data_IF_999395614127
#
_entry.id   IF_999395614127
#
_cell.length_a   1.000
_cell.length_b   1.000
_cell.length_c   1.000
_cell.angle_alpha   90.00
_cell.angle_beta   90.00
_cell.angle_gamma   90.00
#
_symmetry.space_group_name_H-M   'P 1'
#
loop_
_entity.id
_entity.type
_entity.pdbx_description
1 polymer ?
#
# COMPACT_ATOMS: atom_id res chain seq x y z
N UNK A 1 -0.48 -28.45 18.85
CA UNK A 1 -0.75 -28.60 17.59
C UNK A 1 -2.11 -27.50 17.55
N UNK A 2 -3.30 -27.92 18.05
CA UNK A 2 -4.82 -26.84 18.00
C UNK A 2 -4.55 -25.33 17.95
N UNK A 3 -4.16 -25.13 19.22
CA UNK A 3 -3.89 -23.66 19.34
C UNK A 3 -2.99 -22.68 18.67
N UNK A 4 -1.71 -23.50 17.88
CA UNK A 4 -0.70 -22.67 16.95
C UNK A 4 -1.63 -22.45 15.84
N UNK A 5 -2.17 -23.66 15.01
CA UNK A 5 -2.94 -23.06 13.84
C UNK A 5 -4.53 -22.43 14.17
N UNK A 6 -4.76 -22.18 15.01
CA UNK A 6 -5.64 -21.25 15.29
C UNK A 6 -5.25 -20.02 15.39
N UNK A 7 -4.13 -19.85 15.85
CA UNK A 7 -3.54 -18.52 15.90
C UNK A 7 -2.96 -18.13 14.88
N UNK A 8 -2.61 -18.87 14.12
CA UNK A 8 -2.09 -18.49 12.32
C UNK A 8 -2.97 -17.96 11.60
N UNK A 9 -4.53 -18.78 12.15
CA UNK A 9 -5.78 -18.32 11.19
C UNK A 9 -6.23 -17.24 11.34
N UNK A 10 -5.99 -16.86 12.73
CA UNK A 10 -6.59 -15.35 13.63
C UNK A 10 -5.50 -14.15 13.18
N UNK A 11 -4.63 -14.57 12.89
CA UNK A 11 -3.57 -13.23 12.56
C UNK A 11 -3.96 -13.37 10.94
N UNK A 12 -3.87 -14.36 10.10
CA UNK A 12 -4.50 -14.04 8.92
C UNK A 12 -5.61 -13.28 8.25
N UNK A 13 -6.74 -13.79 9.27
CA UNK A 13 -7.96 -13.07 9.36
C UNK A 13 -8.11 -11.53 9.99
N UNK A 14 -7.01 -11.02 11.08
CA UNK A 14 -7.23 -9.54 11.64
C UNK A 14 -6.30 -8.89 10.11
N UNK A 15 -5.45 -9.51 9.32
CA UNK A 15 -4.57 -8.90 8.17
C UNK A 15 -5.07 -8.77 7.06
N UNK A 16 -6.87 -9.67 6.74
CA UNK A 16 -7.29 -9.53 5.40
C UNK A 16 -7.95 -8.53 5.52
N UNK A 17 -8.52 -8.10 7.41
CA UNK A 17 -9.38 -7.23 7.34
C UNK A 17 -8.75 -5.48 7.15
N UNK A 18 -8.12 -5.78 7.41
CA UNK A 18 -6.87 -4.33 7.87
C UNK A 18 -5.65 -3.49 6.72
N UNK A 19 -6.24 -4.23 5.76
CA UNK A 19 -5.85 -3.69 4.20
C UNK A 19 -5.22 -2.65 3.64
N UNK A 20 -6.64 -2.01 4.14
CA UNK A 20 -6.84 -0.49 4.18
C UNK A 20 -6.62 0.40 5.76
N UNK A 21 -6.54 -0.24 6.15
CA UNK A 21 -6.47 0.75 7.00
C UNK A 21 -5.46 2.06 7.52
N UNK A 22 -4.28 1.68 6.62
CA UNK A 22 -3.24 2.95 6.60
C UNK A 22 -3.92 4.18 5.94
N UNK A 23 -5.44 3.95 5.52
CA UNK A 23 -5.68 5.19 5.21
C UNK A 23 -6.78 5.69 5.57
N UNK A 24 -7.25 5.18 6.71
CA UNK A 24 -8.58 5.43 7.66
C UNK A 24 -8.43 6.73 7.86
N UNK A 25 -7.55 7.25 8.18
CA UNK A 25 -7.27 8.73 8.99
C UNK A 25 -7.11 9.84 8.21
N UNK A 26 -6.91 10.07 6.85
CA UNK A 26 -6.70 10.81 6.12
C UNK A 26 -7.81 11.59 5.87
N UNK A 27 -7.52 13.09 5.66
CA UNK A 27 -8.59 14.24 5.22
C UNK A 27 -9.13 14.19 3.76
N UNK A 28 -8.37 13.01 2.87
CA UNK A 28 -8.59 13.14 1.24
C UNK A 28 -10.00 12.18 1.67
N UNK A 29 -10.67 12.44 0.70
CA UNK A 29 -11.49 11.15 0.21
C UNK A 29 -10.94 10.74 -1.02
N UNK A 30 -11.29 9.21 -0.73
CA UNK A 30 -10.78 8.21 -1.31
C UNK A 30 -11.05 7.53 -3.02
N UNK A 31 -10.55 7.83 -3.67
CA UNK A 31 -11.16 7.25 -4.96
C UNK A 31 -10.51 6.14 -5.69
N UNK A 32 -11.22 4.82 -6.02
CA UNK A 32 -10.36 3.88 -6.45
C UNK A 32 -10.77 3.17 -7.64
N UNK A 33 -10.60 2.75 -9.07
CA UNK A 33 -10.62 2.62 -10.20
C UNK A 33 -9.66 1.40 -10.13
N UNK A 34 -10.51 0.01 -10.59
CA UNK A 34 -9.52 -1.31 -11.05
C UNK A 34 -9.05 -1.76 -12.44
N UNK A 35 -9.39 -0.58 -13.34
CA UNK A 35 -9.30 -0.93 -14.73
C UNK A 35 -9.02 0.09 -15.68
N UNK A 36 -7.79 -0.14 -16.36
CA UNK A 36 -7.70 1.08 -17.71
C UNK A 36 -7.66 2.21 -17.67
N UNK A 37 -7.72 3.06 -18.90
CA UNK A 37 -8.18 4.55 -18.85
C UNK A 37 -9.77 4.45 -18.64
N UNK A 38 -10.12 5.39 -17.23
CA UNK A 38 -11.42 5.68 -16.77
C UNK A 38 -11.50 6.81 -16.71
N UNK A 39 -12.25 7.60 -17.10
CA UNK A 39 -12.79 8.93 -17.34
C UNK A 39 -13.68 8.89 -16.19
N UNK A 40 -13.27 10.22 -14.90
CA UNK A 40 -13.49 10.09 -13.77
C UNK A 40 -14.74 11.94 -13.30
N UNK A 41 -15.43 11.80 -13.23
CA UNK A 41 -16.62 12.64 -12.83
C UNK A 41 -16.64 12.90 -10.89
N UNK A 42 -15.72 13.97 -10.38
CA UNK A 42 -15.93 14.09 -9.06
C UNK A 42 -17.30 15.60 -8.73
N UNK A 43 -18.19 15.19 -8.33
CA UNK A 43 -19.18 15.66 -7.98
C UNK A 43 -19.17 16.06 -6.07
N UNK A 44 -19.03 15.45 -5.82
CA UNK A 44 -18.39 15.54 -3.71
C UNK A 44 -17.93 17.04 -3.63
N UNK A 45 -18.11 17.56 -3.03
CA UNK A 45 -17.62 18.35 -1.68
C UNK A 45 -15.92 18.68 -1.11
N UNK A 46 -15.67 17.37 -1.37
CA UNK A 46 -14.99 17.07 -0.39
C UNK A 46 -13.73 18.06 -1.31
N UNK A 47 -12.45 18.67 -0.01
CA UNK A 47 -11.37 19.40 -0.74
C UNK A 47 -10.06 18.99 -1.29
N UNK A 48 -10.23 17.81 -1.00
CA UNK A 48 -9.28 16.72 -1.42
C UNK A 48 -9.25 15.32 -1.76
N UNK A 49 -8.86 14.77 -3.34
CA UNK A 49 -9.00 13.62 -3.25
C UNK A 49 -7.56 12.84 -3.43
N UNK A 50 -7.58 11.57 -2.99
CA UNK A 50 -6.78 10.63 -3.24
C UNK A 50 -7.08 9.70 -4.29
N UNK A 51 -6.10 9.45 -5.20
CA UNK A 51 -6.41 8.20 -6.32
C UNK A 51 -5.33 7.05 -5.86
N UNK A 52 -6.17 5.94 -5.45
CA UNK A 52 -5.35 5.02 -5.46
C UNK A 52 -5.79 3.81 -6.66
N UNK A 53 -4.72 3.43 -6.89
CA UNK A 53 -4.87 1.71 -7.79
C UNK A 53 -5.40 1.17 -7.57
N UNK A 54 -6.81 0.25 -7.76
CA UNK A 54 -6.87 -1.08 -7.45
C UNK A 54 -6.30 -1.84 -7.86
N UNK A 55 -4.97 -2.15 -8.06
CA UNK A 55 -4.23 -3.40 -9.11
C UNK A 55 -4.18 -4.26 -8.27
N UNK A 56 -4.76 -5.09 -8.16
CA UNK A 56 -4.81 -6.32 -7.45
C UNK A 56 -4.68 -6.53 -5.99
N UNK A 57 -4.45 -7.76 -5.29
CA UNK A 57 -4.34 -7.80 -3.63
C UNK A 57 -2.93 -7.79 -3.27
N UNK A 58 -2.02 -7.48 -4.21
CA UNK A 58 -0.66 -7.70 -3.70
C UNK A 58 0.43 -6.46 -3.92
N UNK A 59 0.38 -5.51 -5.16
CA UNK A 59 1.02 -4.62 -6.04
C UNK A 59 0.54 -3.63 -5.95
N UNK A 60 1.53 -2.35 -6.19
CA UNK A 60 1.17 -1.10 -6.92
C UNK A 60 1.58 -0.72 -8.08
N UNK A 61 0.86 -0.14 -8.93
CA UNK A 61 1.56 0.38 -10.00
C UNK A 61 2.99 1.13 -10.08
N UNK A 62 3.71 0.84 -10.95
CA UNK A 62 4.48 1.30 -11.39
C UNK A 62 4.87 2.89 -12.00
N UNK A 63 3.56 3.00 -12.75
CA UNK A 63 3.25 4.62 -12.70
C UNK A 63 1.79 4.88 -13.13
N UNK A 64 1.14 5.77 -12.69
CA UNK A 64 0.11 6.41 -12.39
C UNK A 64 -0.14 7.47 -13.71
N UNK A 65 -0.66 7.51 -14.36
CA UNK A 65 -1.04 8.95 -15.86
C UNK A 65 -2.35 9.64 -15.40
N UNK A 66 -2.25 10.52 -14.81
CA UNK A 66 -3.90 11.00 -14.91
C UNK A 66 -3.39 12.25 -16.13
N UNK A 67 -4.72 12.39 -16.59
CA UNK A 67 -5.12 13.48 -17.59
C UNK A 67 -5.88 14.49 -17.11
N UNK A 68 -6.07 15.89 -17.17
CA UNK A 68 -7.46 16.41 -16.83
C UNK A 68 -8.13 16.57 -18.21
N UNK A 69 -9.41 16.62 -18.14
CA UNK A 69 -10.15 16.65 -19.44
C UNK A 69 -10.97 17.69 -19.87
N UNK A 70 -11.25 17.78 -18.30
CA UNK A 70 -12.26 19.30 -18.11
C UNK A 70 -12.41 19.44 -17.26
N UNK A 71 -12.31 21.30 -16.63
CA UNK A 71 -12.96 21.57 -15.56
C UNK A 71 -13.23 23.03 -15.75
N UNK A 72 -14.30 23.30 -15.11
CA UNK A 72 -14.14 25.18 -14.91
C UNK A 72 -13.76 25.75 -13.67
N UNK A 73 -12.74 26.21 -13.86
CA UNK A 73 -12.43 26.99 -12.74
C UNK A 73 -11.97 28.63 -12.63
N UNK A 74 -13.22 29.23 -13.82
CA UNK A 74 -13.41 30.35 -14.55
C UNK A 74 -14.47 31.24 -13.52
N UNK A 75 -14.87 30.84 -12.06
CA UNK A 75 -15.90 31.12 -11.07
C UNK A 75 -14.98 31.91 -10.14
N UNK A 76 -13.96 32.39 -9.93
CA UNK A 76 -12.89 32.72 -9.06
C UNK A 76 -11.79 32.72 -9.48
N UNK A 77 -11.17 33.68 -9.25
CA UNK A 77 -9.45 33.92 -9.70
C UNK A 77 -9.12 33.08 -9.00
N UNK A 78 -8.67 33.10 -7.86
CA UNK A 78 -8.09 32.08 -6.72
C UNK A 78 -8.34 30.24 -6.96
N UNK A 79 -9.31 29.97 -7.61
CA UNK A 79 -9.35 28.63 -7.96
C UNK A 79 -8.32 27.97 -8.57
N UNK A 80 -7.80 27.44 -7.94
CA UNK A 80 -6.49 26.13 -8.63
C UNK A 80 -7.03 24.70 -8.16
N UNK A 81 -6.75 24.13 -8.93
CA UNK A 81 -6.84 22.66 -9.17
C UNK A 81 -5.54 21.95 -9.20
N UNK A 82 -4.73 21.53 -8.44
CA UNK A 82 -3.15 21.08 -8.21
C UNK A 82 -3.20 19.54 -7.88
N UNK A 83 -2.69 18.62 -8.70
CA UNK A 83 -1.67 17.91 -8.67
C UNK A 83 -0.95 17.35 -8.15
N UNK A 84 -0.69 16.52 -7.00
CA UNK A 84 0.15 16.58 -6.39
C UNK A 84 0.75 15.02 -6.16
N UNK A 85 2.03 14.63 -6.21
CA UNK A 85 2.88 13.62 -5.90
C UNK A 85 2.64 13.01 -4.34
N UNK A 86 1.98 12.06 -4.32
CA UNK A 86 1.66 11.81 -2.93
C UNK A 86 2.66 10.57 -2.17
N UNK A 87 3.65 11.37 -1.81
CA UNK A 87 4.72 10.46 -0.80
C UNK A 87 4.46 10.49 0.48
N UNK A 88 5.17 9.30 1.25
CA UNK A 88 5.09 8.79 2.66
C UNK A 88 6.03 10.00 3.51
N UNK A 89 6.82 10.72 2.95
CA UNK A 89 7.56 11.76 3.49
C UNK A 89 7.46 12.91 3.30
N UNK A 90 7.06 13.67 1.45
CA UNK A 90 6.59 14.96 1.07
C UNK A 90 5.74 15.09 0.23
N UNK A 91 4.35 16.08 0.32
CA UNK A 91 3.86 15.76 -1.04
C UNK A 91 4.67 17.12 -1.91
N UNK A 92 5.11 17.00 -3.29
CA UNK A 92 5.93 17.44 -4.24
C UNK A 92 4.47 17.83 -5.05
N UNK A 93 4.17 19.16 -5.83
CA UNK A 93 3.49 19.34 -6.51
C UNK A 93 3.72 19.17 -8.44
N UNK A 94 2.81 18.79 -8.53
CA UNK A 94 2.89 18.03 -10.51
C UNK A 94 2.36 19.02 -11.43
N UNK A 95 2.12 19.40 -11.09
CA UNK A 95 0.75 20.66 -11.92
C UNK A 95 -0.15 21.28 -11.02
N UNK A 96 -0.60 21.99 -11.58
CA UNK A 96 -1.89 23.23 -11.13
C UNK A 96 -2.47 23.82 -12.33
N UNK A 97 -3.88 24.08 -12.39
CA UNK A 97 -4.70 24.42 -13.13
C UNK A 97 -5.62 25.53 -13.33
N UNK A 98 -5.54 26.27 -13.77
CA UNK A 98 -6.58 27.94 -13.32
C UNK A 98 -7.25 28.11 -14.23
N UNK A 99 -8.32 28.91 -14.57
CA UNK A 99 -9.13 29.57 -15.61
C UNK A 99 -10.16 27.89 -16.07
N UNK A 100 -10.84 27.78 -17.27
CA UNK A 100 -11.91 27.52 -17.91
C UNK A 100 -11.04 26.32 -18.83
N UNK A 101 -10.65 25.06 -18.63
CA UNK A 101 -10.01 23.87 -19.48
C UNK A 101 -11.41 23.17 -19.86
N UNK A 102 -11.15 23.14 -21.74
CA UNK A 102 -11.82 22.54 -22.20
C UNK A 102 -11.38 21.75 -23.20
N UNK A 103 -10.04 21.68 -23.01
CA UNK A 103 -9.52 20.66 -23.60
C UNK A 103 -8.40 19.84 -22.83
N UNK A 104 -8.43 18.64 -23.68
CA UNK A 104 -7.94 17.63 -22.69
C UNK A 104 -6.45 18.38 -22.60
N UNK A 105 -5.62 18.21 -20.98
CA UNK A 105 -4.29 18.57 -20.83
C UNK A 105 -2.84 17.66 -21.29
N UNK A 106 -2.09 18.09 -21.34
CA UNK A 106 -0.85 16.91 -21.08
C UNK A 106 -1.09 15.97 -19.59
N UNK A 107 -0.47 14.68 -20.01
CA UNK A 107 -1.04 13.93 -19.13
C UNK A 107 0.34 13.99 -17.48
N UNK A 108 0.17 13.44 -16.59
CA UNK A 108 1.10 13.42 -15.35
C UNK A 108 1.16 12.28 -15.10
N UNK A 109 2.50 12.40 -14.40
CA UNK A 109 2.86 11.05 -14.43
C UNK A 109 3.54 10.62 -12.86
N UNK A 110 2.97 9.58 -12.24
CA UNK A 110 2.95 9.15 -10.74
C UNK A 110 3.85 8.24 -10.77
N UNK A 111 5.03 7.86 -9.91
CA UNK A 111 5.92 6.85 -9.52
C UNK A 111 5.47 6.32 -8.02
N UNK A 112 4.92 6.73 -6.96
CA UNK A 112 4.52 6.85 -5.81
C UNK A 112 2.99 5.97 -5.73
N UNK A 113 2.37 5.28 -6.44
CA UNK A 113 1.31 4.53 -6.69
C UNK A 113 0.18 5.42 -5.77
N UNK A 114 -0.02 6.83 -6.03
CA UNK A 114 -0.60 7.80 -5.51
C UNK A 114 -0.43 9.26 -6.00
N UNK A 115 -1.71 9.42 -6.17
CA UNK A 115 -1.88 11.09 -6.71
C UNK A 115 -2.86 11.95 -5.91
N UNK A 116 -2.86 12.76 -5.32
CA UNK A 116 -3.30 14.07 -4.38
C UNK A 116 -3.89 14.82 -5.47
N UNK A 117 -4.97 15.07 -5.18
CA UNK A 117 -5.66 16.28 -6.62
C UNK A 117 -6.59 17.35 -5.28
N UNK A 118 -5.96 18.24 -5.21
CA UNK A 118 -6.76 19.74 -3.96
C UNK A 118 -7.20 20.31 -4.79
N UNK A 119 -8.73 20.69 -4.41
CA UNK A 119 -9.34 21.78 -5.11
C UNK A 119 -10.27 22.69 -3.96
N UNK A 120 -10.21 24.14 -4.36
CA UNK A 120 -10.74 25.34 -3.39
C UNK A 120 -12.07 25.36 -3.30
N UNK A 121 -12.69 24.76 -4.49
CA UNK A 121 -14.63 25.04 -4.77
C UNK A 121 -15.01 24.07 -4.99
N UNK A 122 -15.71 23.78 -5.29
CA UNK A 122 -17.08 22.54 -5.41
C UNK A 122 -17.66 22.90 -7.10
N UNK A 123 -17.34 22.56 -7.99
CA UNK A 123 -17.43 22.18 -9.18
C UNK A 123 -17.41 20.86 -9.78
N UNK A 124 -17.42 20.35 -10.66
CA UNK A 124 -17.52 19.12 -11.40
C UNK A 124 -15.91 19.27 -12.52
N UNK A 125 -15.57 18.18 -11.88
CA UNK A 125 -13.64 18.04 -12.66
C UNK A 125 -13.92 16.76 -13.05
N UNK A 126 -13.82 16.56 -14.44
CA UNK A 126 -13.45 15.46 -15.51
C UNK A 126 -11.85 15.27 -16.28
N UNK A 127 -11.57 14.07 -15.47
CA UNK A 127 -10.01 13.61 -15.50
C UNK A 127 -10.17 11.83 -16.12
N UNK A 128 -9.02 11.62 -16.84
CA UNK A 128 -8.74 10.65 -17.48
C UNK A 128 -7.64 9.84 -16.26
N UNK A 129 -7.95 8.33 -15.62
CA UNK A 129 -6.79 8.15 -14.75
C UNK A 129 -6.30 6.85 -16.14
N UNK A 130 -4.76 6.67 -15.85
CA UNK A 130 -4.51 5.33 -16.98
C UNK A 130 -3.14 4.59 -15.97
N UNK A 131 -3.25 2.95 -15.96
CA UNK A 131 -2.72 2.52 -14.79
C UNK A 131 -1.29 1.55 -16.06
N UNK A 132 -0.16 2.34 -15.94
CA UNK A 132 0.99 1.75 -16.91
C UNK A 132 0.92 -0.16 -16.33
N UNK A 133 0.88 -1.11 -17.02
CA UNK A 133 1.05 -2.52 -16.41
C UNK A 133 2.63 -2.23 -16.46
N UNK A 134 3.61 -2.14 -15.46
CA UNK A 134 5.32 -2.36 -15.10
C UNK A 134 5.35 -3.98 -14.76
N UNK A 135 6.56 -4.37 -15.52
CA UNK A 135 7.55 -5.53 -15.43
C UNK A 135 7.94 -5.59 -13.94
N UNK A 136 8.34 -4.26 -13.83
CA UNK A 136 8.71 -4.13 -11.68
C UNK A 136 7.57 -4.33 -11.37
N UNK A 137 7.23 -4.43 -10.29
CA UNK A 137 6.56 -5.25 -9.15
C UNK A 137 6.58 -4.36 -8.01
N UNK A 138 6.53 -3.63 -7.45
CA UNK A 138 6.53 -3.32 -5.80
C UNK A 138 5.30 -3.76 -4.98
N UNK A 139 5.65 -4.78 -3.96
CA UNK A 139 4.67 -5.38 -3.30
C UNK A 139 4.47 -4.08 -2.32
N UNK A 140 3.08 -3.83 -2.23
CA UNK A 140 1.90 -3.05 -0.99
C UNK A 140 2.82 -3.66 0.39
N UNK A 141 2.98 -2.69 1.37
CA UNK A 141 3.76 -2.76 2.03
C UNK A 141 2.71 -3.50 3.24
N UNK A 142 1.55 -3.59 3.19
CA UNK A 142 0.59 -4.65 4.14
C UNK A 142 1.16 -6.04 3.71
N UNK A 143 0.92 -5.94 2.58
CA UNK A 143 1.78 -7.54 1.79
C UNK A 143 2.99 -7.87 2.01
N UNK A 144 3.92 -6.89 2.31
CA UNK A 144 5.28 -7.35 2.82
C UNK A 144 5.29 -7.87 4.36
N UNK A 145 3.99 -7.09 5.07
CA UNK A 145 4.50 -7.13 6.39
C UNK A 145 3.72 -8.72 6.55
N UNK A 146 2.81 -9.35 5.21
CA UNK A 146 2.09 -10.30 5.64
C UNK A 146 3.15 -11.42 5.40
N UNK A 147 3.68 -11.28 4.30
CA UNK A 147 5.15 -12.32 3.64
C UNK A 147 5.87 -12.26 5.19
N UNK A 148 6.52 -11.71 5.76
CA UNK A 148 7.65 -11.02 6.48
C UNK A 148 7.14 -12.07 7.98
N UNK A 149 5.72 -11.76 8.41
CA UNK A 149 5.20 -12.12 9.71
C UNK A 149 5.08 -13.80 9.52
N UNK A 150 4.38 -14.15 8.42
CA UNK A 150 4.69 -15.54 7.66
C UNK A 150 6.39 -16.06 7.98
N UNK A 151 7.34 -15.72 7.41
CA UNK A 151 8.62 -16.18 7.67
C UNK A 151 9.23 -15.98 8.68
N UNK A 152 8.57 -15.13 9.69
CA UNK A 152 9.17 -15.07 11.13
C UNK A 152 8.21 -15.97 11.62
N UNK A 153 7.16 -16.66 11.68
CA UNK A 153 6.30 -17.66 12.34
C UNK A 153 6.78 -18.99 11.70
N UNK A 154 6.93 -19.04 10.29
CA UNK A 154 7.16 -20.39 9.45
C UNK A 154 8.39 -21.06 9.89
N UNK A 155 9.52 -19.94 9.91
CA UNK A 155 11.23 -20.65 10.06
C UNK A 155 11.52 -21.44 11.50
N UNK A 156 11.03 -20.15 12.11
CA UNK A 156 11.41 -20.97 13.60
C UNK A 156 10.32 -22.54 13.89
N UNK A 157 9.24 -22.63 13.17
CA UNK A 157 8.29 -23.58 13.81
C UNK A 157 8.74 -24.72 12.80
N UNK A 158 9.26 -24.60 11.56
CA UNK A 158 10.11 -25.85 11.23
C UNK A 158 11.30 -26.17 11.49
N UNK A 159 12.01 -25.44 12.28
CA UNK A 159 13.51 -25.63 12.85
C UNK A 159 13.00 -26.42 14.06
N UNK A 160 12.06 -25.93 14.87
CA UNK A 160 11.78 -27.03 16.17
C UNK A 160 11.15 -28.52 15.79
N UNK A 161 9.94 -28.54 14.50
CA UNK A 161 9.95 -29.70 14.51
C UNK A 161 11.07 -30.51 13.79
N UNK A 162 11.97 -30.34 13.05
CA UNK A 162 13.17 -30.97 11.94
C UNK A 162 13.84 -31.53 13.57
N UNK A 163 14.11 -30.52 14.88
CA UNK A 163 15.00 -31.00 16.08
C UNK A 163 13.98 -31.93 16.83
N UNK A 164 12.37 -31.83 17.01
CA UNK A 164 11.99 -32.91 17.54
C UNK A 164 11.45 -34.62 17.16
N UNK A 165 11.71 -33.97 15.97
CA UNK A 165 11.80 -35.75 14.73
C UNK A 165 13.31 -35.41 14.93
N UNK A 166 14.25 -35.39 15.08
CA UNK A 166 15.72 -36.10 15.01
C UNK A 166 16.00 -36.69 16.70
N UNK A 167 15.63 -35.93 17.80
CA UNK A 167 16.31 -36.19 18.76
C UNK A 167 15.11 -37.22 19.65
N UNK A 168 15.50 -38.21 20.60
CA UNK A 168 15.19 -39.45 21.14
C UNK A 168 14.51 -38.70 22.75
N UNK A 169 13.32 -39.19 22.53
CA UNK A 169 12.33 -38.96 23.78
C UNK A 169 12.79 -38.54 25.29
N UNK A 170 14.17 -39.55 25.24
CA UNK A 170 14.86 -39.11 26.59
C UNK A 170 15.32 -37.87 27.08
N UNK A 171 15.87 -37.24 26.25
CA UNK A 171 16.60 -35.93 26.81
C UNK A 171 15.70 -34.83 26.54
N UNK A 172 14.46 -34.68 27.12
CA UNK A 172 13.65 -33.83 27.38
C UNK A 172 14.17 -32.52 27.50
N UNK A 173 14.81 -32.82 28.55
CA UNK A 173 15.61 -30.83 29.30
C UNK A 173 16.20 -30.12 28.42
N UNK A 174 17.46 -31.14 27.90
CA UNK A 174 18.44 -30.66 26.63
C UNK A 174 17.67 -30.01 25.38
N UNK A 175 16.19 -30.99 24.64
CA UNK A 175 15.50 -30.80 23.82
C UNK A 175 14.59 -29.24 24.14
N UNK A 176 14.50 -29.28 25.58
CA UNK A 176 13.72 -27.69 25.14
C UNK A 176 14.40 -26.38 25.37
N UNK A 177 15.80 -26.68 25.64
CA UNK A 177 17.13 -25.76 25.76
C UNK A 177 17.69 -25.63 24.36
N UNK A 178 17.43 -25.81 23.51
CA UNK A 178 17.54 -26.59 21.84
C UNK A 178 16.67 -25.85 21.24
N UNK A 179 15.12 -25.67 21.58
CA UNK A 179 14.47 -25.18 21.20
C UNK A 179 14.09 -23.72 21.11
N UNK A 180 14.34 -23.36 22.30
CA UNK A 180 14.28 -22.02 23.29
C UNK A 180 15.56 -21.17 22.60
N UNK A 181 16.83 -21.37 21.88
CA UNK A 181 17.99 -20.86 21.89
C UNK A 181 17.62 -20.87 19.66
N UNK A 182 17.43 -21.54 19.46
CA UNK A 182 16.61 -21.79 17.78
C UNK A 182 15.51 -21.21 17.59
N UNK A 183 14.37 -20.91 18.61
CA UNK A 183 13.27 -20.10 18.49
C UNK A 183 13.89 -18.21 18.43
N UNK A 184 15.35 -18.21 19.43
CA UNK A 184 15.30 -16.65 19.32
C UNK A 184 16.46 -15.99 17.96
N UNK A 185 17.19 -17.52 17.74
CA UNK A 185 17.88 -17.30 16.43
C UNK A 185 16.99 -16.76 15.14
N UNK A 186 16.23 -17.91 15.38
CA UNK A 186 14.75 -17.64 14.01
C UNK A 186 14.44 -16.18 14.05
N UNK A 187 13.56 -15.83 15.36
CA UNK A 187 12.87 -14.42 16.33
C UNK A 187 14.15 -13.06 15.55
N UNK A 188 15.57 -13.30 15.53
CA UNK A 188 16.37 -12.61 15.82
C UNK A 188 16.64 -12.14 13.93
N UNK A 189 16.57 -13.48 13.19
CA UNK A 189 16.74 -13.27 11.89
C UNK A 189 15.31 -12.88 10.97
N UNK A 190 14.06 -13.33 11.71
CA UNK A 190 13.15 -12.70 11.15
C UNK A 190 13.00 -11.07 11.52
N UNK A 191 13.44 -10.75 12.36
CA UNK A 191 13.61 -9.24 13.02
C UNK A 191 14.53 -8.39 12.06
N UNK A 192 15.48 -9.01 11.78
CA UNK A 192 16.79 -8.30 10.57
C UNK A 192 16.09 -8.45 9.33
N UNK A 193 15.58 -9.32 8.48
CA UNK A 193 14.71 -9.59 7.24
C UNK A 193 13.83 -8.09 7.59
N UNK A 194 12.76 -8.24 8.52
CA UNK A 194 11.91 -6.93 8.83
C UNK A 194 12.49 -5.45 8.84
N UNK A 195 13.85 -5.56 9.33
CA UNK A 195 14.45 -4.24 9.30
C UNK A 195 14.81 -3.86 7.87
N UNK A 196 15.29 -4.91 7.74
CA UNK A 196 16.21 -4.74 5.86
C UNK A 196 15.40 -4.07 4.97
N UNK A 197 14.02 -5.19 5.27
CA UNK A 197 12.41 -5.08 4.11
C UNK A 197 12.19 -3.85 4.50
N UNK A 198 11.90 -3.08 5.57
CA UNK A 198 11.09 -1.65 5.99
C UNK A 198 12.74 -0.39 6.09
N UNK A 199 13.79 -1.05 6.12
CA UNK A 199 14.66 -0.12 5.23
C UNK A 199 15.33 0.19 3.82
N UNK A 200 14.41 -0.49 2.96
CA UNK A 200 14.03 -0.15 1.86
C UNK A 200 13.61 0.61 1.00
N UNK A 201 12.38 1.01 2.20
CA UNK A 201 11.37 1.78 2.25
C UNK A 201 11.25 3.46 2.69
N UNK A 202 12.46 3.87 2.80
CA UNK A 202 12.96 5.00 3.54
C UNK A 202 13.81 5.64 2.92
#
# INVERSE_FOLDING_TARGET
MKIINLLYIFVILLLTSTTWAQYQDDPCELYRTTNGSLTVTLDSEAVCWRLLPEVGVAFYPAVIKVQLISCDLSSNENNTLVFVQGDSSADSEMASYSGLINTPQQPVYSYDGKVLIYKGWSDNITFTVNYEASTDKHYKPSVMMLITVIIAFTVPTMLIACITCCTNKEKKRQLKTRQSVMFWIGSIIALIIMAVLLSQKL
#
